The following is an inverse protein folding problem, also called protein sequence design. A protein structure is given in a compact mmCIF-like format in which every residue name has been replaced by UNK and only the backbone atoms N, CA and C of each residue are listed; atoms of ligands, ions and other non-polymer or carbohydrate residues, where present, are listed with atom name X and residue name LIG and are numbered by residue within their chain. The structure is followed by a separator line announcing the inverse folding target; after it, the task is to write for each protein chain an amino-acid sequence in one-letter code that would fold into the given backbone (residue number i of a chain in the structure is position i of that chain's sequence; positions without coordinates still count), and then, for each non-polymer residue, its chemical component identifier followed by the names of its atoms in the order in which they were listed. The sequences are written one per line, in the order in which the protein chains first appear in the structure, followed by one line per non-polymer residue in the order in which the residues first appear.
data_IF_074429255930
#
_entry.id   IF_074429255930
#
_cell.length_a   1.000
_cell.length_b   1.000
_cell.length_c   1.000
_cell.angle_alpha   90.00
_cell.angle_beta   90.00
_cell.angle_gamma   90.00
#
_symmetry.space_group_name_H-M   'P 1'
#
loop_
_entity.id
_entity.type
_entity.pdbx_description
1 polymer ?
#
# COMPACT_ATOMS: atom_id res chain seq x y z
N UNK A 1 24.71 28.30 5.25
CA UNK A 1 24.48 26.63 5.26
C UNK A 1 23.41 26.62 6.54
N UNK A 2 23.82 27.42 7.73
CA UNK A 2 23.40 27.30 8.81
C UNK A 2 21.57 27.20 8.94
N UNK A 3 21.49 28.10 7.81
CA UNK A 3 19.90 28.75 7.56
C UNK A 3 18.98 27.35 7.06
N UNK A 4 19.39 26.61 6.32
CA UNK A 4 19.32 25.48 5.60
C UNK A 4 18.93 24.19 6.70
N UNK A 5 19.63 24.29 7.43
CA UNK A 5 19.79 23.08 8.68
C UNK A 5 18.95 23.65 9.51
N UNK A 6 18.69 24.69 9.95
CA UNK A 6 17.25 25.08 10.73
C UNK A 6 16.09 24.82 10.37
N UNK A 7 15.98 24.84 8.96
CA UNK A 7 15.05 24.95 8.07
C UNK A 7 14.22 23.16 7.97
N UNK A 8 15.57 22.33 7.97
CA UNK A 8 14.95 20.76 8.03
C UNK A 8 14.85 20.61 8.96
N UNK A 9 15.45 21.22 10.35
CA UNK A 9 14.81 20.46 11.33
C UNK A 9 13.57 21.12 12.03
N UNK A 10 12.68 22.17 11.56
CA UNK A 10 12.03 22.99 11.48
C UNK A 10 10.53 22.15 10.96
N UNK A 11 11.21 21.50 9.81
CA UNK A 11 10.12 20.51 9.11
C UNK A 11 10.29 19.04 9.44
N UNK A 12 11.03 18.55 10.71
CA UNK A 12 10.95 17.22 10.70
C UNK A 12 10.03 17.40 12.31
N UNK A 13 9.75 18.90 12.72
CA UNK A 13 9.27 19.20 13.88
C UNK A 13 7.78 19.10 13.34
N UNK A 14 7.29 19.84 12.18
CA UNK A 14 6.03 19.74 11.38
C UNK A 14 5.59 18.50 11.06
N UNK A 15 6.38 17.28 10.67
CA UNK A 15 6.54 15.93 10.09
C UNK A 15 5.40 15.56 11.58
N UNK A 16 6.37 15.47 12.44
CA UNK A 16 6.05 14.68 13.71
C UNK A 16 4.38 15.16 14.09
N UNK A 17 4.45 16.21 14.63
CA UNK A 17 2.92 17.00 14.86
C UNK A 17 1.81 16.68 13.93
N UNK A 18 2.43 16.72 12.51
CA UNK A 18 0.91 15.58 11.77
C UNK A 18 1.03 14.47 11.89
N UNK A 19 2.01 13.67 12.09
CA UNK A 19 2.00 12.11 12.45
C UNK A 19 0.68 12.05 13.68
N UNK A 20 1.42 13.12 15.24
CA UNK A 20 0.16 12.76 16.25
C UNK A 20 -0.79 13.11 16.00
N UNK A 21 -1.05 14.53 14.95
CA UNK A 21 -2.63 14.69 14.58
C UNK A 21 -3.58 13.50 13.40
N UNK A 22 -2.50 12.37 13.32
CA UNK A 22 -3.28 11.96 12.16
C UNK A 22 -3.78 10.52 13.03
N UNK A 23 -5.26 10.22 12.82
CA UNK A 23 -6.16 9.74 13.37
C UNK A 23 -5.68 8.00 13.29
N UNK A 24 -5.36 7.27 13.90
CA UNK A 24 -4.55 5.98 14.43
C UNK A 24 -6.12 5.35 14.03
N UNK A 25 -6.16 4.43 13.06
CA UNK A 25 -7.11 3.72 12.54
C UNK A 25 -7.86 2.48 13.53
N UNK A 26 -9.18 2.15 13.38
CA UNK A 26 -9.31 1.50 14.71
C UNK A 26 -9.76 0.25 14.12
N UNK A 27 -9.27 -1.09 14.98
CA UNK A 27 -9.30 -2.45 14.06
C UNK A 27 -10.43 -2.86 13.50
N UNK A 28 -11.76 -2.80 13.48
CA UNK A 28 -12.87 -2.55 12.54
C UNK A 28 -12.50 -1.77 11.47
N UNK A 29 -12.28 -0.81 11.74
CA UNK A 29 -12.22 -0.13 10.09
C UNK A 29 -11.11 -0.59 9.15
N UNK A 30 -9.58 -0.61 10.01
CA UNK A 30 -8.67 -1.34 9.38
C UNK A 30 -8.89 -2.86 8.87
N UNK A 31 -10.19 -4.04 9.45
CA UNK A 31 -10.30 -4.72 8.90
C UNK A 31 -11.29 -5.01 7.76
N UNK A 32 -11.76 -3.72 7.40
CA UNK A 32 -12.74 -3.67 6.66
C UNK A 32 -12.12 -3.52 5.43
N UNK A 33 -10.92 -2.38 5.25
CA UNK A 33 -10.49 -1.70 4.44
C UNK A 33 -9.41 -3.21 3.93
N UNK A 34 -9.03 -3.70 4.50
CA UNK A 34 -8.50 -5.09 4.27
C UNK A 34 -8.65 -6.06 3.98
N UNK A 35 -9.91 -6.19 4.34
CA UNK A 35 -10.80 -7.16 3.42
C UNK A 35 -11.09 -6.99 1.99
N UNK A 36 -11.60 -6.02 2.27
CA UNK A 36 -11.92 -4.95 0.25
C UNK A 36 -10.87 -5.46 -0.45
N UNK A 37 -9.34 -4.63 0.11
CA UNK A 37 -8.48 -4.31 -0.10
C UNK A 37 -7.71 -6.03 -0.87
N UNK A 38 -8.25 -6.72 0.03
CA UNK A 38 -7.35 -8.50 -0.51
C UNK A 38 -8.22 -8.89 -1.25
N UNK A 39 -9.58 -8.72 -1.22
CA UNK A 39 -10.58 -9.32 -1.96
C UNK A 39 -9.99 -8.87 -3.72
N UNK A 40 -9.95 -7.41 -3.72
CA UNK A 40 -9.09 -6.96 -5.10
C UNK A 40 -7.85 -7.68 -5.57
N UNK A 41 -7.30 -7.48 -4.81
CA UNK A 41 -6.01 -8.13 -4.42
C UNK A 41 -5.71 -10.11 -5.14
N UNK A 42 -6.21 -10.30 -4.53
CA UNK A 42 -6.91 -12.09 -5.07
C UNK A 42 -7.47 -11.77 -6.61
N UNK A 43 -8.91 -11.61 -6.61
CA UNK A 43 -9.22 -11.51 -7.82
C UNK A 43 -8.60 -10.74 -8.76
N UNK A 44 -8.13 -10.16 -9.14
CA UNK A 44 -6.84 -9.74 -10.15
C UNK A 44 -5.78 -10.56 -10.18
N UNK A 45 -5.05 -11.07 -9.17
CA UNK A 45 -4.05 -11.92 -8.83
C UNK A 45 -5.10 -13.16 -10.03
N UNK A 46 -5.86 -13.57 -9.19
CA UNK A 46 -6.39 -14.72 -9.89
C UNK A 46 -6.90 -14.76 -11.41
N UNK A 47 -7.29 -13.47 -12.11
CA UNK A 47 -7.55 -13.37 -13.35
C UNK A 47 -6.39 -13.21 -14.44
N UNK A 48 -4.87 -12.35 -13.68
CA UNK A 48 -3.81 -12.59 -14.59
C UNK A 48 -3.27 -13.90 -14.28
N UNK A 49 -3.34 -14.53 -12.90
CA UNK A 49 -2.94 -16.22 -13.16
C UNK A 49 -3.66 -17.04 -14.33
N UNK A 50 -4.47 -16.73 -14.50
CA UNK A 50 -5.50 -17.83 -15.07
C UNK A 50 -4.82 -17.34 -16.55
N UNK A 51 -4.94 -16.20 -16.96
CA UNK A 51 -4.44 -15.84 -18.19
C UNK A 51 -2.92 -16.52 -18.51
N UNK A 52 -2.16 -16.70 -17.77
CA UNK A 52 -1.00 -17.01 -18.11
C UNK A 52 -0.79 -18.41 -18.04
N UNK A 53 -1.35 -19.43 -16.96
CA UNK A 53 -1.88 -20.44 -16.84
C UNK A 53 -2.33 -21.33 -18.69
N UNK A 54 -3.00 -20.43 -19.27
CA UNK A 54 -3.91 -20.86 -20.53
C UNK A 54 -2.95 -20.05 -21.50
N UNK A 55 -2.62 -19.36 -21.62
CA UNK A 55 -1.51 -18.61 -22.77
C UNK A 55 -0.08 -18.88 -22.79
N UNK A 56 0.42 -19.22 -21.89
CA UNK A 56 2.00 -19.75 -21.51
C UNK A 56 2.42 -20.79 -20.88
N UNK A 57 1.49 -21.34 -20.10
CA UNK A 57 1.84 -22.65 -19.52
C UNK A 57 1.69 -23.61 -20.48
N UNK A 58 0.19 -23.78 -20.78
CA UNK A 58 -0.49 -24.82 -21.56
C UNK A 58 -0.17 -25.05 -22.93
N UNK A 59 0.13 -23.57 -23.99
CA UNK A 59 0.57 -24.45 -25.36
C UNK A 59 2.52 -24.40 -24.98
N UNK A 60 3.20 -24.10 -23.93
CA UNK A 60 4.25 -24.86 -23.70
C UNK A 60 4.22 -26.02 -23.53
N UNK A 61 3.19 -26.75 -22.88
CA UNK A 61 3.32 -28.17 -22.13
C UNK A 61 3.16 -28.94 -23.27
N UNK A 62 2.26 -28.30 -24.64
CA UNK A 62 1.75 -29.31 -25.63
C UNK A 62 2.47 -29.18 -26.69
#
# INVERSE_FOLDING_TARGET
MELKYKERVKKLQEYTRILKLARRPNRDEFLTISKIAGAIVALVGFIGFTIYLLLTVLPMML
#
